data_IF_840650517196
#
_entry.id   IF_840650517196
#
_cell.length_a   1.000
_cell.length_b   1.000
_cell.length_c   1.000
_cell.angle_alpha   90.00
_cell.angle_beta   90.00
_cell.angle_gamma   90.00
#
_symmetry.space_group_name_H-M   'P 1'
#
loop_
_entity.id
_entity.type
_entity.pdbx_description
1 polymer ?
#
# COMPACT_ATOMS: atom_id res chain seq x y z
N UNK A 1 -3.64 27.50 13.20
CA UNK A 1 -3.54 26.26 12.79
C UNK A 1 -3.60 25.60 11.59
N UNK A 2 -2.17 24.99 11.07
CA UNK A 2 -1.53 24.70 9.58
C UNK A 2 -2.41 23.46 9.83
N UNK A 3 -3.89 24.08 8.35
CA UNK A 3 -5.01 22.77 8.12
C UNK A 3 -3.85 21.81 6.89
N UNK A 4 -2.95 22.67 6.53
CA UNK A 4 -2.35 21.28 4.93
C UNK A 4 -1.78 20.43 5.21
N UNK A 5 -1.30 20.11 6.60
CA UNK A 5 -0.64 18.75 6.76
C UNK A 5 -2.03 17.88 7.16
N UNK A 6 -3.25 18.29 7.83
CA UNK A 6 -3.97 17.59 7.73
C UNK A 6 -5.27 17.00 6.74
N UNK A 7 -5.15 18.20 5.63
CA UNK A 7 -5.54 18.12 4.35
C UNK A 7 -4.92 17.17 3.37
N UNK A 8 -3.73 16.92 3.35
CA UNK A 8 -2.52 16.30 2.96
C UNK A 8 -3.10 14.72 3.36
N UNK A 9 -2.95 14.47 4.62
CA UNK A 9 -3.20 13.20 5.47
C UNK A 9 -4.53 12.32 4.52
N UNK A 10 -5.79 13.52 4.93
CA UNK A 10 -6.75 13.32 4.72
C UNK A 10 -7.07 12.29 2.60
N UNK A 11 -6.31 13.59 1.55
CA UNK A 11 -6.21 13.09 0.63
C UNK A 11 -5.25 12.04 0.20
N UNK A 12 -4.51 11.57 0.79
CA UNK A 12 -3.71 10.24 0.63
C UNK A 12 -4.60 9.68 1.26
N UNK A 13 -4.90 9.42 2.26
CA UNK A 13 -6.01 8.19 2.51
C UNK A 13 -6.82 7.77 1.69
N UNK A 14 -7.79 8.69 1.17
CA UNK A 14 -8.68 8.71 0.12
C UNK A 14 -8.09 7.86 -0.72
N UNK A 15 -6.90 8.69 -1.82
CA UNK A 15 -6.45 8.38 -2.54
C UNK A 15 -5.75 6.43 -2.74
N UNK A 16 -5.48 6.43 -1.40
CA UNK A 16 -4.72 5.02 -0.88
C UNK A 16 -6.05 4.12 -1.14
N UNK A 17 -6.73 4.39 -0.24
CA UNK A 17 -8.00 3.21 -0.23
C UNK A 17 -8.93 2.97 -1.72
N UNK A 18 -8.78 3.85 -2.53
CA UNK A 18 -9.58 4.17 -3.74
C UNK A 18 -7.97 2.92 -4.78
N UNK A 19 -7.18 3.28 -4.42
CA UNK A 19 -6.30 2.82 -5.27
C UNK A 19 -6.12 1.24 -4.73
N UNK A 20 -6.32 0.87 -3.57
CA UNK A 20 -6.46 -0.51 -3.09
C UNK A 20 -7.49 -0.74 -3.38
N UNK A 21 -8.74 -0.70 -3.76
CA UNK A 21 -10.11 -1.06 -4.02
C UNK A 21 -10.09 -1.00 -5.67
N UNK A 22 -9.19 -0.38 -6.24
CA UNK A 22 -9.03 -0.13 -7.71
C UNK A 22 -7.91 -1.88 -8.32
N UNK A 23 -7.44 -2.15 -6.92
CA UNK A 23 -6.48 -3.20 -7.80
C UNK A 23 -6.86 -3.97 -6.91
N UNK A 24 -8.16 -4.34 -6.05
CA UNK A 24 -8.58 -5.11 -5.17
C UNK A 24 -8.81 -6.68 -6.26
N UNK A 25 -9.13 -6.70 -6.89
CA UNK A 25 -9.18 -7.87 -8.09
C UNK A 25 -7.81 -8.79 -8.45
N UNK A 26 -6.63 -7.28 -8.58
CA UNK A 26 -5.33 -7.96 -8.94
C UNK A 26 -5.10 -8.45 -7.50
N UNK A 27 -4.80 -7.90 -6.19
CA UNK A 27 -4.88 -8.79 -4.60
C UNK A 27 -5.87 -9.93 -4.26
N UNK A 28 -6.85 -9.61 -4.70
CA UNK A 28 -7.64 -11.00 -4.50
C UNK A 28 -6.98 -12.77 -5.39
N UNK A 29 -6.84 -12.26 -6.60
CA UNK A 29 -6.24 -13.14 -7.04
C UNK A 29 -5.18 -14.09 -6.62
N UNK A 30 -3.95 -13.04 -6.24
CA UNK A 30 -2.50 -13.34 -5.80
C UNK A 30 -2.96 -13.80 -4.58
N UNK A 31 -3.81 -13.18 -3.43
CA UNK A 31 -4.14 -14.20 -2.33
C UNK A 31 -4.81 -15.18 -2.33
N UNK A 32 -5.76 -15.59 -3.62
CA UNK A 32 -6.11 -16.92 -3.98
C UNK A 32 -4.91 -17.77 -4.59
N UNK A 33 -3.58 -17.21 -5.00
CA UNK A 33 -2.83 -18.34 -5.49
C UNK A 33 -2.24 -18.42 -4.03
N UNK A 34 -1.88 -17.57 -3.31
CA UNK A 34 -1.04 -17.95 -1.96
C UNK A 34 -2.19 -18.99 -1.49
N UNK A 35 -3.19 -18.95 -1.22
CA UNK A 35 -4.07 -19.84 -0.58
C UNK A 35 -4.33 -21.17 -1.02
N UNK A 36 -4.36 -21.23 -2.58
CA UNK A 36 -4.23 -22.65 -3.30
C UNK A 36 -2.95 -23.38 -3.04
N UNK A 37 -1.41 -22.65 -3.08
CA UNK A 37 -0.02 -22.82 -2.17
C UNK A 37 -0.10 -23.71 -0.93
N UNK A 38 -0.96 -22.63 -0.37
CA UNK A 38 -0.86 -22.98 1.34
C UNK A 38 -1.61 -25.01 1.34
N UNK A 39 -2.71 -24.67 0.56
CA UNK A 39 -3.84 -26.18 0.09
C UNK A 39 -2.27 -27.39 0.08
N UNK A 40 -1.95 -26.97 -1.31
CA UNK A 40 -0.75 -27.87 -2.04
C UNK A 40 0.25 -28.35 -1.21
N UNK A 41 1.10 -27.12 -0.44
CA UNK A 41 1.98 -27.45 0.50
C UNK A 41 1.19 -28.29 1.80
N UNK A 42 0.66 -28.62 2.71
CA UNK A 42 -0.95 -28.68 3.31
C UNK A 42 -0.74 -30.44 3.08
N UNK A 43 -1.08 -30.92 1.56
CA UNK A 43 -0.95 -32.26 1.18
C UNK A 43 0.47 -32.70 0.66
N UNK A 44 1.25 -31.60 0.55
CA UNK A 44 2.36 -32.45 0.28
C UNK A 44 3.53 -32.33 1.43
N UNK A 45 3.39 -32.11 2.42
CA UNK A 45 4.16 -32.08 3.55
C UNK A 45 3.25 -32.97 4.85
N UNK A 46 2.11 -33.95 4.36
CA UNK A 46 0.93 -34.29 5.28
C UNK A 46 0.89 -33.14 6.66
N UNK A 47 0.74 -32.07 6.48
CA UNK A 47 0.59 -31.20 7.82
C UNK A 47 -0.86 -31.39 8.46
N UNK A 48 -0.85 -31.41 9.51
CA UNK A 48 -1.94 -32.01 10.48
C UNK A 48 -3.23 -30.82 10.03
N UNK A 49 -3.10 -30.09 9.95
CA UNK A 49 -3.66 -28.43 9.81
C UNK A 49 -3.43 -27.97 8.80
N UNK A 50 -4.82 -27.33 8.14
CA UNK A 50 -4.37 -25.98 7.03
C UNK A 50 -4.03 -25.03 7.66
N UNK A 51 -4.50 -24.43 8.92
CA UNK A 51 -4.35 -23.41 9.19
C UNK A 51 -2.37 -23.13 9.51
N UNK A 52 -2.02 -24.27 9.76
CA UNK A 52 -0.69 -24.00 10.13
C UNK A 52 0.12 -23.72 8.62
N UNK A 53 -0.23 -24.40 7.76
CA UNK A 53 0.14 -24.13 6.09
C UNK A 53 0.37 -22.86 5.52
N UNK A 54 -1.26 -22.39 5.81
CA UNK A 54 -1.25 -20.99 5.64
C UNK A 54 -0.96 -19.90 6.07
N UNK A 55 -0.36 -20.16 7.60
CA UNK A 55 0.79 -19.53 8.27
C UNK A 55 1.92 -19.44 7.55
N UNK A 56 2.73 -20.96 7.60
CA UNK A 56 3.71 -20.73 6.58
C UNK A 56 3.88 -19.74 5.34
N UNK A 57 2.86 -20.38 4.46
CA UNK A 57 2.82 -19.55 3.09
C UNK A 57 3.21 -17.94 3.11
N UNK A 58 1.78 -17.63 4.32
CA UNK A 58 2.02 -15.91 4.46
C UNK A 58 3.03 -15.15 5.49
N UNK A 59 3.35 -15.94 6.46
CA UNK A 59 5.19 -15.35 6.73
C UNK A 59 6.14 -15.61 5.23
N UNK A 60 6.10 -16.74 4.55
CA UNK A 60 7.25 -16.99 3.81
C UNK A 60 6.77 -15.33 2.50
N UNK A 61 5.97 -15.35 1.96
CA UNK A 61 5.36 -14.33 1.25
C UNK A 61 5.28 -13.15 1.81
N UNK A 62 5.52 -12.62 2.80
CA UNK A 62 5.43 -11.37 3.49
C UNK A 62 6.79 -11.72 3.87
N UNK A 63 8.00 -12.35 3.64
CA UNK A 63 9.27 -12.17 3.92
C UNK A 63 9.64 -12.41 5.42
N UNK A 64 8.61 -12.55 6.15
CA UNK A 64 8.79 -12.45 7.75
C UNK A 64 9.78 -14.03 7.98
N UNK A 65 9.68 -14.81 7.49
CA UNK A 65 10.37 -16.23 8.11
C UNK A 65 10.42 -16.82 8.89
N UNK A 66 9.51 -16.80 10.36
CA UNK A 66 10.18 -17.06 11.69
C UNK A 66 11.01 -18.42 11.43
N UNK A 67 10.22 -19.16 10.48
CA UNK A 67 11.46 -20.90 10.19
C UNK A 67 10.48 -21.75 11.35
N UNK A 68 9.57 -21.65 12.37
CA UNK A 68 9.10 -22.50 12.78
C UNK A 68 8.22 -23.52 12.34
N UNK A 69 7.93 -23.25 11.08
CA UNK A 69 7.70 -24.51 9.96
C UNK A 69 7.97 -24.68 8.73
N UNK A 70 8.24 -25.40 8.03
CA UNK A 70 9.35 -25.70 6.94
C UNK A 70 9.05 -27.22 6.38
N UNK A 71 9.03 -27.08 5.07
CA UNK A 71 8.80 -27.83 4.11
C UNK A 71 9.89 -29.10 4.01
N UNK A 72 9.88 -29.79 4.27
CA UNK A 72 10.57 -31.11 4.30
C UNK A 72 11.22 -32.02 3.12
N UNK A 73 9.89 -31.77 2.03
CA UNK A 73 10.10 -33.08 0.51
C UNK A 73 10.46 -31.75 -0.24
N UNK A 74 10.89 -31.88 -1.30
CA UNK A 74 10.98 -31.18 -2.53
C UNK A 74 10.28 -30.46 -3.09
N UNK A 75 9.21 -31.06 -3.45
CA UNK A 75 7.74 -30.11 -3.77
C UNK A 75 6.97 -29.08 -2.72
N UNK A 76 7.51 -29.32 -1.37
CA UNK A 76 6.46 -28.52 -0.17
C UNK A 76 7.90 -26.87 -0.98
N UNK A 77 9.30 -27.26 -0.60
CA UNK A 77 10.30 -26.05 -0.76
C UNK A 77 9.94 -25.48 -2.02
N UNK A 78 9.57 -26.17 -3.47
CA UNK A 78 9.64 -25.61 -4.46
C UNK A 78 7.92 -25.27 -4.54
N UNK A 79 7.51 -25.09 -4.21
CA UNK A 79 6.20 -24.02 -3.31
C UNK A 79 6.26 -22.80 -2.85
N UNK A 80 7.24 -23.46 -1.75
CA UNK A 80 7.49 -22.30 -0.53
C UNK A 80 8.37 -20.89 -1.45
N UNK A 81 9.18 -21.44 -2.43
CA UNK A 81 9.98 -20.51 -2.85
C UNK A 81 8.64 -20.02 -4.14
N UNK A 82 7.63 -20.60 -4.78
CA UNK A 82 6.73 -19.61 -5.55
C UNK A 82 5.96 -18.54 -4.51
N UNK A 83 5.91 -18.99 -3.43
CA UNK A 83 4.96 -18.03 -2.98
C UNK A 83 6.06 -17.03 -2.09
N UNK A 84 7.10 -16.86 -2.37
CA UNK A 84 7.82 -15.81 -2.10
C UNK A 84 8.07 -14.85 -3.29
N UNK A 85 7.87 -15.76 -4.81
CA UNK A 85 7.72 -14.48 -5.67
C UNK A 85 6.24 -14.08 -5.28
N UNK A 86 5.53 -14.70 -5.50
CA UNK A 86 3.98 -14.29 -4.96
C UNK A 86 3.73 -13.19 -4.31
N UNK A 87 4.62 -13.44 -3.54
CA UNK A 87 4.61 -12.16 -2.24
C UNK A 87 5.05 -11.21 -2.35
N UNK A 88 6.38 -11.22 -3.14
CA UNK A 88 6.86 -9.83 -4.06
C UNK A 88 6.14 -9.15 -4.84
N UNK A 89 5.31 -9.50 -5.88
CA UNK A 89 4.49 -8.90 -6.21
C UNK A 89 3.26 -8.60 -5.39
N UNK A 90 2.80 -9.13 -4.51
CA UNK A 90 1.42 -8.57 -3.75
C UNK A 90 1.90 -7.47 -3.54
N UNK A 91 3.33 -7.59 -2.07
CA UNK A 91 3.92 -6.20 -1.74
C UNK A 91 4.22 -5.34 -2.39
N UNK A 92 5.04 -5.37 -3.75
CA UNK A 92 4.96 -4.53 -4.73
C UNK A 92 4.15 -3.66 -5.50
N UNK A 93 3.00 -4.31 -5.72
CA UNK A 93 1.34 -4.00 -5.92
C UNK A 93 0.68 -2.26 -5.15
N UNK A 94 1.56 -3.31 -3.55
CA UNK A 94 0.78 -2.18 -1.96
C UNK A 94 1.79 -0.86 -1.92
N UNK A 95 2.92 -1.33 -1.98
CA UNK A 95 3.88 -0.01 -2.40
C UNK A 95 3.57 0.40 -3.40
N UNK A 96 3.69 0.65 -4.78
CA UNK A 96 3.23 0.88 -5.77
C UNK A 96 1.83 1.77 -6.14
N UNK A 97 1.06 1.24 -5.19
CA UNK A 97 -0.46 2.21 -4.52
C UNK A 97 -0.14 3.27 -3.31
N UNK A 98 0.66 2.99 -2.87
CA UNK A 98 1.19 3.91 -1.66
C UNK A 98 1.95 5.15 -2.13
N UNK A 99 2.84 4.60 -2.96
CA UNK A 99 3.98 5.70 -3.68
C UNK A 99 2.92 7.08 -4.81
N UNK A 100 2.19 6.08 -5.35
CA UNK A 100 1.20 7.23 -6.13
C UNK A 100 0.14 8.26 -5.42
N UNK A 101 -0.19 7.24 -4.23
CA UNK A 101 -1.38 8.23 -3.41
C UNK A 101 -0.11 9.33 -3.38
N UNK A 102 1.07 9.00 -2.66
CA UNK A 102 1.37 10.19 -1.57
C UNK A 102 2.14 11.21 -2.98
N UNK A 103 2.17 10.77 -4.00
CA UNK A 103 2.52 11.64 -4.88
C UNK A 103 1.06 12.86 -5.48
N UNK A 104 0.33 12.10 -5.38
CA UNK A 104 -1.43 12.68 -6.17
C UNK A 104 -1.72 13.72 -4.75
N UNK A 105 -1.37 12.89 -3.45
CA UNK A 105 -1.63 14.08 -2.38
C UNK A 105 -0.69 15.09 -2.41
N UNK A 106 0.72 14.75 -2.61
CA UNK A 106 1.64 16.14 -2.33
C UNK A 106 1.22 16.75 -3.50
N UNK A 107 1.02 16.65 -4.60
CA UNK A 107 0.69 17.43 -5.43
C UNK A 107 -0.86 18.34 -5.42
N UNK A 108 -1.69 17.82 -5.08
CA UNK A 108 -3.19 18.77 -4.67
C UNK A 108 -2.71 19.61 -3.44
N UNK A 109 -1.90 18.77 -2.95
CA UNK A 109 -1.61 20.02 -1.31
C UNK A 109 -0.32 21.15 -1.49
N UNK A 110 0.36 20.87 -2.30
CA UNK A 110 1.27 22.16 -3.52
C UNK A 110 0.38 22.66 -4.21
N UNK A 111 -0.63 22.87 -4.79
CA UNK A 111 -1.29 23.46 -5.67
C UNK A 111 -1.96 24.80 -5.18
N UNK A 112 -2.82 23.57 -4.14
CA UNK A 112 -3.28 24.65 -2.59
C UNK A 112 -2.83 25.88 -2.18
N UNK A 113 -1.49 24.67 -1.53
CA UNK A 113 -0.74 26.21 -1.22
C UNK A 113 -0.37 27.42 -1.60
N UNK A 114 0.20 27.08 -3.00
CA UNK A 114 0.18 28.29 -3.78
C UNK A 114 -0.74 29.13 -4.09
N UNK A 115 -2.02 28.77 -4.33
CA UNK A 115 -3.37 29.57 -4.28
C UNK A 115 -3.57 30.57 -3.20
N UNK A 116 -3.08 30.00 -1.81
CA UNK A 116 -3.74 30.33 -0.48
C UNK A 116 -2.64 32.03 -0.91
N UNK A 117 -1.20 31.34 -1.04
CA UNK A 117 -0.29 32.16 -1.07
C UNK A 117 -0.37 33.89 -2.12
N UNK A 118 -0.90 33.34 -3.28
CA UNK A 118 -1.54 34.27 -4.09
C UNK A 118 -2.38 35.16 -3.79
N UNK A 119 -3.68 34.48 -3.16
CA UNK A 119 -4.85 35.19 -2.84
C UNK A 119 -4.25 35.96 -1.48
N UNK A 120 -3.23 34.93 -0.68
CA UNK A 120 -3.07 36.31 0.53
C UNK A 120 -2.10 37.50 0.07
N UNK A 121 -1.50 37.49 -1.18
CA UNK A 121 -0.56 38.74 -1.83
C UNK A 121 -1.60 40.00 -2.60
N UNK A 122 -2.44 39.08 -3.22
CA UNK A 122 -3.23 40.48 -3.20
C UNK A 122 -4.08 40.78 -3.05
N UNK A 123 -4.79 40.12 -1.94
CA UNK A 123 -5.54 41.05 -0.22
C UNK A 123 -4.41 42.08 0.46
N UNK A 124 -2.92 41.98 0.26
CA UNK A 124 -1.87 42.67 0.75
C UNK A 124 -1.52 43.69 -0.04
N UNK A 125 -1.93 43.50 -1.31
CA UNK A 125 -1.59 44.97 -2.39
C UNK A 125 -2.49 46.03 -2.34
N UNK A 126 -4.34 44.79 -2.15
CA UNK A 126 -5.43 45.93 -2.16
C UNK A 126 -5.20 47.10 -1.32
N UNK A 127 -5.04 46.34 -0.11
CA UNK A 127 -5.08 47.22 1.13
C UNK A 127 -3.74 48.15 1.60
N UNK A 128 -3.10 47.72 0.95
CA UNK A 128 -1.77 48.94 0.39
C UNK A 128 -2.03 50.12 -0.60
N UNK A 129 -2.51 49.64 -1.31
CA UNK A 129 -2.99 50.65 -2.47
C UNK A 129 -4.27 51.67 -1.91
N UNK A 130 -5.57 51.00 -1.08
CA UNK A 130 -6.48 51.79 -0.57
C UNK A 130 -5.73 52.63 0.68
N UNK A 131 -4.27 52.47 1.22
CA UNK A 131 -3.56 52.98 2.39
C UNK A 131 -2.99 54.56 1.54
N UNK A 132 -2.74 54.49 0.34
CA UNK A 132 -2.10 55.27 -0.53
C UNK A 132 -2.72 56.54 -1.35
N UNK A 133 -4.07 56.01 -0.92
CA UNK A 133 -5.28 56.90 -1.49
C UNK A 133 -5.79 58.18 -0.91
N UNK A 134 -4.88 58.25 0.02
CA UNK A 134 -5.67 59.16 1.69
C UNK A 134 -4.66 59.67 2.04
#
# INVERSE_FOLDING_TARGET
MNILPFKFTLKFIELFMTGLLLVSPILLFLIGILLIIAKLTCRTEKWKSYSKSVYFILITALTVGYGQTVPKTGKGRFLAILSGFVGVVLTGLVVSVAINSVMISWQATHDTSVEMLIESKLETMESNTFHQSH
#
